data_IF_621823237855
#
_entry.id   IF_621823237855
#
_cell.length_a   1.000
_cell.length_b   1.000
_cell.length_c   1.000
_cell.angle_alpha   90.00
_cell.angle_beta   90.00
_cell.angle_gamma   90.00
#
_symmetry.space_group_name_H-M   'P 1'
#
loop_
_entity.id
_entity.type
_entity.pdbx_description
1 polymer ?
#
# COMPACT_ATOMS: atom_id res chain seq x y z
N UNK A 1 50.51 23.10 29.87
CA UNK A 1 51.99 22.39 30.22
C UNK A 1 52.04 21.02 29.56
N UNK A 2 53.20 20.58 29.25
CA UNK A 2 53.60 18.80 28.29
C UNK A 2 53.18 18.45 30.32
N UNK A 3 53.87 17.17 29.25
CA UNK A 3 53.93 15.44 30.45
C UNK A 3 54.71 15.93 31.12
N UNK A 4 55.57 16.77 31.65
CA UNK A 4 56.69 17.13 32.58
C UNK A 4 56.57 18.69 33.21
N UNK A 5 55.18 19.11 33.63
CA UNK A 5 54.63 20.28 33.61
C UNK A 5 54.89 21.74 33.37
N UNK A 6 56.12 21.12 32.03
CA UNK A 6 56.24 22.96 31.59
C UNK A 6 55.60 23.80 30.67
N UNK A 7 55.41 25.01 30.62
CA UNK A 7 54.32 25.69 30.07
C UNK A 7 54.55 25.43 28.20
N UNK A 8 53.77 24.59 27.56
CA UNK A 8 53.92 24.88 26.20
C UNK A 8 53.42 25.91 25.12
N UNK A 9 54.56 26.60 24.71
CA UNK A 9 54.53 27.26 24.17
C UNK A 9 53.90 27.22 22.60
N UNK A 10 52.89 27.66 22.04
CA UNK A 10 52.14 27.29 20.75
C UNK A 10 52.56 28.02 19.89
N UNK A 11 53.30 27.78 18.96
CA UNK A 11 54.35 28.29 17.50
C UNK A 11 53.66 28.23 16.47
N UNK A 12 53.34 29.09 15.80
CA UNK A 12 52.48 28.80 14.76
C UNK A 12 53.51 28.30 13.57
N UNK A 13 54.81 28.67 13.47
CA UNK A 13 56.10 27.69 13.17
C UNK A 13 55.63 25.88 12.65
N UNK A 14 55.01 25.31 13.70
CA UNK A 14 54.69 23.69 13.71
C UNK A 14 53.05 23.58 13.29
N UNK A 15 52.36 24.65 13.04
CA UNK A 15 51.08 24.35 12.57
C UNK A 15 51.17 23.49 11.07
N UNK A 16 50.18 22.66 10.87
CA UNK A 16 50.08 21.48 9.95
C UNK A 16 48.55 21.82 9.78
N UNK A 17 48.20 22.12 8.36
CA UNK A 17 46.81 22.05 7.98
C UNK A 17 46.42 21.04 7.01
N UNK A 18 45.79 19.99 7.55
CA UNK A 18 45.49 19.21 6.55
C UNK A 18 43.96 19.26 5.80
N UNK A 19 44.19 19.82 4.62
CA UNK A 19 42.72 19.92 4.28
C UNK A 19 41.67 18.52 3.83
N UNK A 20 40.86 18.59 4.25
CA UNK A 20 39.87 17.41 4.20
C UNK A 20 39.00 17.60 3.27
N UNK A 21 38.93 16.60 2.07
CA UNK A 21 37.48 16.74 1.46
C UNK A 21 36.23 16.41 1.94
N UNK A 22 35.64 17.48 2.36
CA UNK A 22 34.12 16.86 2.73
C UNK A 22 33.11 16.81 1.54
N UNK A 23 33.06 15.41 1.32
CA UNK A 23 31.70 16.14 0.20
C UNK A 23 30.44 16.32 0.73
N UNK A 24 29.99 17.72 0.19
CA UNK A 24 28.70 18.12 0.64
C UNK A 24 27.92 18.14 -0.32
N UNK A 25 26.89 16.79 0.01
CA UNK A 25 25.72 16.51 -1.09
C UNK A 25 24.49 17.65 -0.59
N UNK A 26 24.00 18.36 -1.45
CA UNK A 26 23.20 19.71 -1.40
C UNK A 26 21.53 18.77 -1.49
N UNK A 27 20.98 18.41 -0.68
CA UNK A 27 19.55 18.61 -0.20
C UNK A 27 18.75 19.48 -0.87
N UNK A 28 19.00 20.26 -0.87
CA UNK A 28 17.97 21.62 -0.89
C UNK A 28 17.31 21.33 -2.40
N UNK A 29 16.90 20.39 -3.23
CA UNK A 29 16.22 20.14 -4.26
C UNK A 29 15.33 19.16 -3.78
N UNK A 30 15.84 18.68 -2.62
CA UNK A 30 14.40 17.53 -2.06
C UNK A 30 13.59 17.75 -0.95
N UNK A 31 13.91 19.64 -0.62
CA UNK A 31 12.99 20.31 0.88
C UNK A 31 12.39 20.65 -0.10
N UNK A 32 10.61 21.22 0.06
CA UNK A 32 9.48 21.94 -0.14
C UNK A 32 10.18 23.03 -0.02
N UNK A 33 9.35 24.00 -0.73
CA UNK A 33 9.58 25.93 -0.66
C UNK A 33 9.25 26.12 1.09
N UNK A 34 8.48 25.47 1.77
CA UNK A 34 7.92 26.19 2.71
C UNK A 34 9.15 25.74 3.71
N UNK A 35 9.67 24.66 3.71
CA UNK A 35 10.51 24.83 4.71
C UNK A 35 11.82 25.41 4.42
N UNK A 36 12.19 26.09 3.27
CA UNK A 36 13.13 26.75 2.70
C UNK A 36 12.89 28.46 3.34
N UNK A 37 12.11 28.72 3.71
CA UNK A 37 11.62 30.37 3.93
C UNK A 37 11.74 30.36 5.35
N UNK A 38 12.95 29.56 5.83
CA UNK A 38 13.65 30.11 7.14
C UNK A 38 14.41 28.84 7.82
N UNK A 39 16.02 29.43 8.36
CA UNK A 39 16.72 28.70 8.72
C UNK A 39 16.43 27.36 9.43
N UNK A 40 15.99 26.39 9.30
CA UNK A 40 15.82 25.38 10.09
C UNK A 40 16.90 24.50 10.45
N UNK A 41 16.95 23.71 11.58
CA UNK A 41 17.75 22.48 12.08
C UNK A 41 18.00 22.00 11.44
N UNK A 42 19.19 21.19 11.39
CA UNK A 42 19.00 19.68 10.77
C UNK A 42 17.75 19.00 10.44
N UNK A 43 17.62 18.33 12.12
CA UNK A 43 16.73 17.39 12.28
C UNK A 43 15.00 17.90 11.86
N UNK A 44 14.92 18.60 11.96
CA UNK A 44 13.86 19.50 11.28
C UNK A 44 14.03 19.02 10.02
N UNK A 45 15.06 19.47 8.95
CA UNK A 45 15.28 19.58 8.16
C UNK A 45 14.99 18.12 7.50
N UNK A 46 16.00 16.94 7.85
CA UNK A 46 15.75 15.72 7.99
C UNK A 46 14.23 15.07 7.91
N UNK A 47 13.77 15.73 9.07
CA UNK A 47 12.00 15.16 9.07
C UNK A 47 11.51 15.18 7.85
N UNK A 48 11.35 16.93 7.18
CA UNK A 48 10.78 16.95 6.15
C UNK A 48 10.76 16.23 4.98
N UNK A 49 12.19 15.72 4.97
CA UNK A 49 12.65 14.88 3.87
C UNK A 49 12.35 13.45 3.83
N UNK A 50 11.28 13.29 4.97
CA UNK A 50 10.65 12.02 5.16
C UNK A 50 9.01 12.35 4.72
N UNK A 51 9.06 12.80 3.25
CA UNK A 51 7.87 12.28 2.50
C UNK A 51 7.55 10.75 2.85
N UNK A 52 6.19 10.54 3.95
CA UNK A 52 5.44 9.56 3.71
C UNK A 52 4.48 9.94 2.15
N UNK A 53 5.13 9.38 1.46
CA UNK A 53 4.13 9.26 0.40
C UNK A 53 2.59 8.84 0.41
N UNK A 54 1.83 9.17 0.83
CA UNK A 54 0.10 9.16 1.25
C UNK A 54 0.22 7.36 1.02
N UNK A 55 -0.37 6.73 2.09
CA UNK A 55 -0.35 5.23 1.54
C UNK A 55 -1.38 4.54 0.54
N UNK A 56 -0.65 4.69 -0.22
CA UNK A 56 -1.75 4.77 -1.39
C UNK A 56 -1.91 2.56 -1.99
N UNK A 57 -3.19 2.26 -2.50
CA UNK A 57 -3.27 1.19 -3.06
C UNK A 57 -3.80 1.47 -4.62
N UNK A 58 -3.36 0.93 -5.51
CA UNK A 58 -3.43 0.92 -7.20
C UNK A 58 -3.89 -0.66 -7.40
N UNK A 59 -5.08 -0.71 -7.67
CA UNK A 59 -5.21 -1.83 -8.15
C UNK A 59 -5.92 -2.04 -9.71
N UNK A 60 -4.84 -2.03 -10.50
CA UNK A 60 -4.40 -2.35 -12.21
C UNK A 60 -5.03 -3.59 -12.43
N UNK A 61 -6.23 -3.45 -13.31
CA UNK A 61 -7.10 -4.14 -13.57
C UNK A 61 -6.64 -4.63 -15.05
N UNK A 62 -5.90 -4.03 -15.95
CA UNK A 62 -5.56 -4.24 -17.48
C UNK A 62 -4.37 -4.38 -17.07
N UNK A 63 -3.16 -3.95 -16.04
CA UNK A 63 -2.10 -4.56 -16.07
C UNK A 63 -1.83 -6.07 -15.48
N UNK A 64 -3.02 -6.27 -14.82
CA UNK A 64 -2.99 -7.54 -13.63
C UNK A 64 -2.34 -7.39 -12.30
N UNK A 65 -2.38 -5.96 -12.38
CA UNK A 65 -1.31 -5.86 -11.06
C UNK A 65 -1.71 -5.12 -9.34
N UNK A 66 -1.03 -5.42 -8.55
CA UNK A 66 -1.51 -4.21 -7.23
C UNK A 66 -0.36 -3.68 -6.88
N UNK A 67 -0.62 -2.47 -7.01
CA UNK A 67 0.76 -1.54 -6.43
C UNK A 67 0.44 -1.10 -4.77
N UNK A 68 1.69 -1.00 -4.02
CA UNK A 68 1.02 -0.28 -2.56
C UNK A 68 2.85 0.20 -2.76
N UNK A 69 2.31 1.71 -1.92
CA UNK A 69 3.75 2.35 -1.95
C UNK A 69 4.46 2.17 -3.44
N UNK A 70 6.25 1.92 -2.87
CA UNK A 70 6.93 1.02 -3.87
C UNK A 70 6.71 -0.04 -4.76
N UNK A 71 6.12 -0.90 -3.93
CA UNK A 71 6.68 -2.06 -4.42
C UNK A 71 4.68 -2.11 -5.23
N UNK A 72 5.31 -3.48 -6.73
CA UNK A 72 4.08 -3.93 -7.29
C UNK A 72 4.22 -5.26 -6.90
N UNK A 73 3.45 -6.29 -7.62
CA UNK A 73 2.97 -7.73 -7.60
C UNK A 73 1.84 -7.44 -8.56
N UNK A 74 1.80 -8.78 -9.74
CA UNK A 74 1.17 -9.59 -10.52
C UNK A 74 0.40 -10.66 -9.56
N UNK A 75 -1.08 -10.66 -10.13
CA UNK A 75 -2.19 -11.32 -9.51
C UNK A 75 -3.16 -12.04 -10.61
N UNK A 76 -3.44 -13.20 -10.09
CA UNK A 76 -4.01 -13.69 -11.07
C UNK A 76 -5.17 -13.59 -11.27
N UNK A 77 -5.92 -13.57 -12.72
CA UNK A 77 -6.98 -12.49 -13.32
C UNK A 77 -8.15 -13.24 -12.08
N UNK A 78 -8.59 -14.12 -11.29
CA UNK A 78 -9.45 -14.55 -10.30
C UNK A 78 -9.53 -13.93 -9.61
N UNK A 79 -8.44 -14.07 -8.45
CA UNK A 79 -8.00 -13.34 -7.65
C UNK A 79 -7.79 -11.45 -7.87
N UNK A 80 -7.16 -11.05 -8.46
CA UNK A 80 -7.27 -9.72 -9.38
C UNK A 80 -8.80 -9.10 -9.15
N UNK A 81 -9.58 -9.85 -10.09
CA UNK A 81 -11.54 -9.52 -10.21
C UNK A 81 -11.77 -9.25 -8.77
N UNK A 82 -11.93 -10.44 -7.70
CA UNK A 82 -12.25 -10.24 -6.92
C UNK A 82 -11.78 -9.52 -5.67
N UNK A 83 -10.58 -9.21 -5.77
CA UNK A 83 -9.77 -7.98 -5.34
C UNK A 83 -10.50 -6.15 -5.40
N UNK A 84 -10.36 -6.46 -6.90
CA UNK A 84 -10.92 -5.50 -7.34
C UNK A 84 -12.31 -4.93 -7.09
N UNK A 85 -13.17 -6.18 -6.79
CA UNK A 85 -14.56 -5.67 -6.18
C UNK A 85 -14.93 -5.29 -4.96
N UNK A 86 -13.61 -5.65 -3.97
CA UNK A 86 -13.63 -5.17 -2.62
C UNK A 86 -13.19 -3.73 -2.80
N UNK A 87 -12.46 -3.42 -3.62
CA UNK A 87 -11.71 -2.05 -3.60
C UNK A 87 -12.69 -1.32 -4.44
N UNK A 88 -13.67 -1.49 -5.36
CA UNK A 88 -14.62 -0.44 -5.80
C UNK A 88 -15.65 -0.75 -4.70
N UNK A 89 -16.14 -1.81 -3.80
CA UNK A 89 -17.64 -1.87 -2.89
C UNK A 89 -16.62 -0.50 -1.66
N UNK A 90 -15.43 -0.71 -1.51
CA UNK A 90 -14.99 -0.05 -0.69
C UNK A 90 -15.04 1.50 -1.26
N UNK A 91 -14.50 1.86 -2.26
CA UNK A 91 -14.96 3.08 -2.85
C UNK A 91 -16.11 4.11 -2.93
N UNK A 92 -16.81 2.89 -2.93
CA UNK A 92 -18.47 2.90 -3.01
C UNK A 92 -19.36 3.53 -0.99
N UNK A 93 -18.55 3.07 -0.54
CA UNK A 93 -18.72 3.27 1.03
C UNK A 93 -19.36 4.39 1.27
N UNK A 94 -20.48 4.38 2.13
CA UNK A 94 -21.34 5.66 2.10
C UNK A 94 -21.08 6.70 3.44
N UNK A 95 -19.53 5.86 4.23
CA UNK A 95 -18.86 6.67 5.32
C UNK A 95 -18.20 7.91 4.95
N UNK A 96 -17.99 9.18 5.72
CA UNK A 96 -17.38 10.16 5.29
C UNK A 96 -15.92 9.88 5.07
N UNK A 97 -15.31 10.42 4.20
CA UNK A 97 -13.88 9.75 3.41
C UNK A 97 -12.83 9.68 4.59
N UNK A 98 -12.68 10.37 5.79
CA UNK A 98 -11.66 10.49 6.94
C UNK A 98 -12.19 9.21 7.46
N UNK A 99 -13.34 9.00 7.04
CA UNK A 99 -14.24 8.03 8.76
C UNK A 99 -14.33 6.39 8.34
N UNK A 100 -14.13 6.19 6.91
CA UNK A 100 -13.75 4.97 5.92
C UNK A 100 -12.91 3.98 6.72
N UNK A 101 -12.19 4.62 7.24
CA UNK A 101 -10.92 3.07 7.97
C UNK A 101 -11.23 2.11 9.07
N UNK A 102 -12.16 2.67 9.85
CA UNK A 102 -12.42 1.72 10.71
C UNK A 102 -14.23 1.81 10.78
N UNK A 103 -14.56 1.81 9.53
CA UNK A 103 -15.96 1.38 9.33
C UNK A 103 -16.06 0.11 8.98
N UNK A 104 -17.51 -0.86 9.22
CA UNK A 104 -17.44 -2.08 8.34
C UNK A 104 -18.96 -1.81 7.68
N UNK A 105 -19.33 -0.31 7.50
CA UNK A 105 -20.45 -0.37 6.95
C UNK A 105 -20.86 -0.98 5.44
N UNK A 106 -19.53 -0.95 5.04
CA UNK A 106 -19.78 -1.28 3.37
C UNK A 106 -18.97 -3.04 3.83
N UNK A 107 -18.90 -3.59 4.48
CA UNK A 107 -18.66 -4.84 4.54
C UNK A 107 -19.58 -5.62 4.00
N UNK A 108 -19.67 -6.43 3.03
CA UNK A 108 -20.77 -7.94 2.72
C UNK A 108 -20.60 -9.06 3.35
N UNK A 109 -21.59 -9.82 3.99
CA UNK A 109 -21.38 -11.29 4.01
C UNK A 109 -21.84 -11.86 2.79
N UNK A 110 -21.69 -12.91 2.67
CA UNK A 110 -21.33 -14.21 1.53
C UNK A 110 -23.11 -14.04 0.70
N UNK A 111 -23.51 -13.88 1.46
CA UNK A 111 -24.84 -13.84 0.34
C UNK A 111 -24.82 -12.61 -0.33
N UNK A 112 -24.18 -11.25 0.40
CA UNK A 112 -24.55 -10.27 -0.47
C UNK A 112 -22.85 -10.20 -1.44
N UNK A 113 -22.00 -11.01 -1.53
CA UNK A 113 -21.31 -10.80 -2.13
C UNK A 113 -21.59 -11.93 -3.72
N UNK A 114 -22.30 -12.87 -3.36
CA UNK A 114 -22.87 -13.61 -4.03
C UNK A 114 -23.96 -12.59 -5.04
N UNK A 115 -24.72 -11.97 -4.18
CA UNK A 115 -26.01 -11.20 -5.25
C UNK A 115 -25.10 -10.37 -6.17
N UNK A 116 -23.91 -9.99 -5.97
CA UNK A 116 -23.21 -9.33 -7.09
C UNK A 116 -22.23 -10.13 -7.84
N UNK A 117 -22.81 -10.92 -8.21
CA UNK A 117 -21.73 -12.15 -8.52
C UNK A 117 -21.24 -11.60 -10.28
N UNK A 118 -22.78 -10.74 -10.60
CA UNK A 118 -22.61 -10.29 -12.39
C UNK A 118 -21.23 -9.19 -12.45
N UNK A 119 -20.82 -8.69 -11.35
CA UNK A 119 -20.57 -7.51 -11.18
C UNK A 119 -18.87 -7.95 -11.23
N UNK A 120 -18.50 -9.18 -10.33
CA UNK A 120 -17.11 -10.09 -10.04
C UNK A 120 -16.85 -10.40 -11.27
N UNK A 121 -18.27 -11.16 -12.60
CA UNK A 121 -17.98 -11.37 -13.68
C UNK A 121 -17.17 -10.94 -14.50
N UNK A 122 -17.59 -9.63 -14.68
CA UNK A 122 -17.58 -8.64 -15.26
C UNK A 122 -16.41 -7.84 -15.13
N UNK A 123 -15.65 -7.61 -14.21
CA UNK A 123 -14.28 -7.26 -14.08
C UNK A 123 -13.54 -8.38 -14.33
N UNK A 124 -13.71 -9.80 -13.98
CA UNK A 124 -12.87 -11.25 -14.50
C UNK A 124 -13.11 -11.37 -15.86
N UNK A 125 -13.75 -10.62 -16.64
CA UNK A 125 -14.11 -10.53 -17.88
C UNK A 125 -13.16 -9.39 -18.87
N UNK A 126 -12.97 -8.85 -18.31
CA UNK A 126 -12.39 -7.19 -18.78
C UNK A 126 -11.07 -7.75 -18.40
N UNK A 127 -10.52 -8.40 -17.07
CA UNK A 127 -9.32 -9.43 -17.46
C UNK A 127 -8.48 -9.77 -18.14
N UNK A 128 -9.68 -10.91 -18.66
CA UNK A 128 -9.36 -11.95 -19.38
C UNK A 128 -9.19 -11.41 -20.80
N UNK A 129 -10.32 -10.72 -21.65
CA UNK A 129 -9.74 -10.18 -23.08
C UNK A 129 -10.49 -10.90 -23.89
N UNK A 130 -9.66 -11.54 -24.84
CA UNK A 130 -10.74 -12.01 -25.85
C UNK A 130 -10.65 -13.77 -25.59
N UNK A 131 -9.73 -14.31 -24.77
CA UNK A 131 -9.66 -15.55 -24.67
C UNK A 131 -10.79 -15.80 -24.33
N UNK A 132 -11.79 -17.28 -25.16
CA UNK A 132 -12.65 -17.59 -24.72
C UNK A 132 -12.93 -17.87 -23.40
N UNK A 133 -13.71 -17.14 -22.99
CA UNK A 133 -14.32 -17.83 -21.53
C UNK A 133 -15.10 -18.59 -21.71
N UNK A 134 -15.61 -19.48 -22.41
CA UNK A 134 -16.28 -20.67 -22.33
C UNK A 134 -15.84 -21.69 -22.22
N UNK A 135 -14.19 -21.91 -22.77
CA UNK A 135 -13.85 -23.15 -22.33
C UNK A 135 -13.05 -23.44 -20.91
N UNK A 136 -13.68 -22.23 -20.14
CA UNK A 136 -12.74 -22.24 -18.71
C UNK A 136 -14.24 -22.51 -17.79
N UNK A 137 -14.00 -23.71 -16.50
CA UNK A 137 -15.00 -24.44 -16.17
C UNK A 137 -15.73 -22.84 -15.70
N UNK A 138 -17.45 -23.52 -15.26
CA UNK A 138 -18.52 -22.66 -15.00
C UNK A 138 -18.38 -22.16 -13.71
N UNK A 139 -17.39 -22.80 -12.73
CA UNK A 139 -17.35 -22.98 -11.46
C UNK A 139 -16.01 -22.60 -11.29
N UNK A 140 -16.29 -21.54 -10.04
CA UNK A 140 -14.99 -20.72 -9.26
C UNK A 140 -15.10 -19.29 -9.39
N UNK A 141 -14.63 -18.48 -10.22
CA UNK A 141 -15.09 -16.77 -10.21
C UNK A 141 -16.09 -16.61 -10.87
N UNK A 142 -16.59 -17.70 -12.27
CA UNK A 142 -18.04 -16.76 -12.56
C UNK A 142 -19.53 -17.67 -12.19
N UNK A 143 -18.94 -18.39 -10.67
CA UNK A 143 -20.14 -18.86 -9.46
C UNK A 143 -19.32 -19.35 -8.55
N UNK A 144 -19.56 -17.91 -7.94
CA UNK A 144 -19.09 -18.32 -6.15
C UNK A 144 -19.81 -18.87 -5.24
N UNK A 145 -19.13 -19.98 -4.94
CA UNK A 145 -20.08 -20.41 -3.57
C UNK A 145 -19.07 -20.63 -2.23
N UNK A 146 -19.83 -20.37 -1.20
CA UNK A 146 -19.02 -20.11 0.07
C UNK A 146 -17.56 -21.05 0.34
N UNK A 147 -17.58 -21.98 -0.10
CA UNK A 147 -16.08 -22.56 0.15
C UNK A 147 -14.65 -22.15 -0.95
N UNK A 148 -15.27 -21.81 -2.11
CA UNK A 148 -14.28 -21.45 -3.53
C UNK A 148 -14.22 -19.99 -3.07
N UNK A 149 -15.04 -18.85 -2.49
CA UNK A 149 -14.99 -17.40 -2.27
C UNK A 149 -13.65 -17.44 -0.94
N UNK A 150 -14.02 -18.01 0.33
CA UNK A 150 -13.01 -18.71 1.43
C UNK A 150 -11.74 -18.97 0.93
N UNK A 151 -11.46 -19.61 -0.11
CA UNK A 151 -9.96 -20.04 -0.77
C UNK A 151 -9.65 -19.17 -1.78
N UNK A 152 -10.15 -18.27 -2.29
CA UNK A 152 -9.71 -17.27 -3.32
C UNK A 152 -9.49 -16.18 -2.10
N UNK A 153 -10.25 -15.92 -1.19
CA UNK A 153 -9.92 -14.71 -0.67
C UNK A 153 -8.35 -15.11 0.33
N UNK A 154 -8.13 -16.66 0.91
CA UNK A 154 -6.85 -17.01 1.54
C UNK A 154 -5.89 -16.98 0.51
N UNK A 155 -6.17 -17.21 -0.30
CA UNK A 155 -5.40 -17.10 -1.53
C UNK A 155 -4.37 -15.56 -1.89
N UNK A 156 -5.46 -14.95 -2.14
CA UNK A 156 -5.46 -13.02 -2.16
C UNK A 156 -4.36 -12.79 -0.61
N UNK A 157 -4.72 -12.73 0.21
CA UNK A 157 -4.29 -12.59 1.35
C UNK A 157 -2.50 -12.97 1.44
N UNK A 158 -2.20 -14.23 1.01
CA UNK A 158 -1.51 -14.98 1.41
C UNK A 158 -0.36 -14.05 -0.12
N UNK A 159 -1.10 -14.00 -1.03
CA UNK A 159 -0.47 -13.26 -2.02
C UNK A 159 0.24 -12.08 -1.78
N UNK A 160 -0.61 -11.07 -1.23
CA UNK A 160 -0.80 -9.94 -0.43
C UNK A 160 0.42 -10.12 1.06
N UNK A 161 0.66 -11.26 1.58
CA UNK A 161 1.33 -11.14 2.56
C UNK A 161 2.67 -11.44 2.00
N UNK A 162 2.69 -12.50 1.30
CA UNK A 162 4.19 -12.77 0.43
C UNK A 162 4.75 -11.31 -0.68
N UNK A 163 4.43 -10.22 -0.81
CA UNK A 163 4.69 -9.30 -1.54
C UNK A 163 4.42 -8.10 -0.71
N UNK A 164 3.80 -8.02 0.57
CA UNK A 164 4.01 -6.41 1.01
C UNK A 164 4.35 -6.44 2.49
N UNK A 165 4.32 -7.84 3.01
CA UNK A 165 4.71 -8.51 4.19
C UNK A 165 3.48 -8.05 5.49
N UNK A 166 3.56 -8.42 6.76
CA UNK A 166 2.63 -8.21 7.77
C UNK A 166 2.14 -7.00 8.15
N UNK A 167 2.73 -5.93 7.94
CA UNK A 167 2.43 -5.02 8.55
C UNK A 167 1.39 -4.07 7.77
N UNK A 168 2.05 -4.25 6.05
CA UNK A 168 0.69 -3.88 4.88
C UNK A 168 -0.28 -4.62 4.85
N UNK A 169 -0.51 -6.29 5.13
CA UNK A 169 -1.59 -6.87 5.32
C UNK A 169 -2.74 -6.32 6.00
N UNK A 170 -2.41 -5.92 7.07
CA UNK A 170 -3.59 -4.81 7.97
C UNK A 170 -4.32 -4.14 7.47
N UNK A 171 -3.68 -3.26 6.03
CA UNK A 171 -4.62 -2.42 5.56
C UNK A 171 -5.20 -3.19 4.20
N UNK A 172 -4.46 -4.34 3.68
CA UNK A 172 -4.16 -4.29 2.17
C UNK A 172 -5.31 -5.62 2.05
N UNK A 173 -5.64 -6.38 3.30
CA UNK A 173 -6.02 -7.66 3.26
C UNK A 173 -7.88 -7.93 2.89
N UNK A 174 -8.28 -8.67 2.47
CA UNK A 174 -9.37 -8.87 2.83
C UNK A 174 -10.15 -8.93 4.09
N UNK A 175 -10.49 -8.15 5.22
CA UNK A 175 -10.77 -8.73 6.13
C UNK A 175 -12.07 -9.16 6.57
N UNK A 176 -12.51 -10.16 7.50
CA UNK A 176 -13.82 -10.37 8.24
C UNK A 176 -14.40 -9.88 9.46
N UNK A 177 -15.26 -9.51 9.60
CA UNK A 177 -15.73 -8.88 11.21
C UNK A 177 -16.69 -10.09 11.25
N UNK A 178 -17.62 -9.83 12.77
CA UNK A 178 -18.17 -10.68 12.92
C UNK A 178 -17.98 -12.22 13.53
N UNK A 179 -19.12 -12.64 13.68
CA UNK A 179 -18.99 -14.32 14.11
C UNK A 179 -19.99 -15.08 13.32
N UNK A 180 -19.03 -16.26 12.90
CA UNK A 180 -20.12 -17.21 12.40
C UNK A 180 -21.44 -17.48 13.12
N UNK A 181 -22.32 -17.62 11.84
CA UNK A 181 -23.04 -17.48 10.11
C UNK A 181 -22.59 -16.02 10.02
N UNK A 182 -22.82 -15.34 10.63
CA UNK A 182 -22.68 -13.74 10.60
C UNK A 182 -21.41 -12.55 9.85
N UNK A 183 -21.26 -13.73 9.78
CA UNK A 183 -19.13 -12.72 9.25
C UNK A 183 -19.38 -12.02 7.58
N UNK A 184 -19.09 -10.83 7.94
CA UNK A 184 -18.86 -10.02 6.59
C UNK A 184 -17.87 -9.37 6.17
N UNK A 185 -17.35 -9.49 5.06
CA UNK A 185 -15.90 -9.22 4.34
C UNK A 185 -15.29 -7.84 3.51
N UNK A 186 -14.27 -7.15 3.10
CA UNK A 186 -13.85 -5.94 2.94
C UNK A 186 -12.75 -5.55 2.90
N UNK A 187 -12.55 -4.37 2.60
CA UNK A 187 -11.26 -3.64 2.83
C UNK A 187 -11.02 -2.85 4.31
N UNK A 188 -9.80 -2.62 4.86
CA UNK A 188 -9.81 -1.60 6.18
C UNK A 188 -9.27 -0.55 5.38
N UNK A 189 -8.45 -0.58 4.57
CA UNK A 189 -7.72 0.81 3.92
C UNK A 189 -8.98 2.03 3.68
N UNK A 190 -8.32 3.44 3.88
CA UNK A 190 -9.58 4.28 3.33
C UNK A 190 -10.31 4.30 2.26
N UNK A 191 -11.05 4.41 1.82
CA UNK A 191 -11.00 4.80 0.36
C UNK A 191 -10.65 5.86 -0.64
N UNK A 192 -10.33 7.08 0.33
CA UNK A 192 -9.22 8.09 -0.47
C UNK A 192 -8.22 7.23 -0.73
N UNK A 193 -7.33 6.43 -0.36
CA UNK A 193 -6.21 5.94 -0.49
C UNK A 193 -6.10 4.51 -1.68
N UNK A 194 -7.27 4.24 -1.76
CA UNK A 194 -7.81 3.09 -2.68
C UNK A 194 -8.23 3.67 -3.97
N UNK A 195 -6.96 3.57 -5.25
CA UNK A 195 -7.48 4.14 -6.57
C UNK A 195 -7.60 2.28 -7.37
N UNK A 196 -8.66 2.35 -8.17
CA UNK A 196 -9.05 1.21 -9.16
C UNK A 196 -8.60 1.64 -10.63
N UNK A 197 -8.02 1.36 -11.52
CA UNK A 197 -7.33 1.39 -12.83
C UNK A 197 -8.39 0.32 -13.35
N UNK A 198 -9.15 0.91 -14.32
CA UNK A 198 -9.97 -0.38 -15.07
C UNK A 198 -9.28 -0.01 -16.68
#
# INVERSE_FOLDING_TARGET
MDKHGEPVYKETRYARINLVHMPFFSIRSQLSPEVLDQPRDPATLMLSLIRESPEQMVVDLKAGKVRYRSMEMDMMANRLALYAFFALLKKECPAPDRQCKACDQCFLDFDGVSRRQSEITRLYKQRCGTRPIEEMSTTGILGLEKWNFNSLRSHINKDLMNAFGPLALEKLEIASTGKKPNTRYGLRMDKAAIEVVM
#
